data_IF_772015670421
#
_entry.id   IF_772015670421
#
_cell.length_a   1.000
_cell.length_b   1.000
_cell.length_c   1.000
_cell.angle_alpha   90.00
_cell.angle_beta   90.00
_cell.angle_gamma   90.00
#
_symmetry.space_group_name_H-M   'P 1'
#
loop_
_entity.id
_entity.type
_entity.pdbx_description
1 polymer ?
#
# COMPACT_ATOMS: atom_id res chain seq x y z
N UNK A 1 74.64 -27.59 19.92
CA UNK A 1 73.36 -27.29 19.55
C UNK A 1 73.41 -25.97 19.19
N UNK A 2 73.92 -26.26 17.67
CA UNK A 2 73.39 -24.58 16.88
C UNK A 2 72.30 -24.45 16.66
N UNK A 3 71.38 -23.46 17.10
CA UNK A 3 70.07 -23.03 17.18
C UNK A 3 69.85 -22.22 15.69
N UNK A 4 69.79 -23.47 14.99
CA UNK A 4 69.10 -23.31 13.43
C UNK A 4 68.57 -21.85 13.26
N UNK A 5 69.06 -21.21 12.89
CA UNK A 5 68.19 -19.69 12.30
C UNK A 5 66.97 -19.90 11.17
N UNK A 6 67.33 -20.72 10.53
CA UNK A 6 66.12 -21.66 9.74
C UNK A 6 64.66 -21.61 10.27
N UNK A 7 64.65 -22.25 11.82
CA UNK A 7 63.83 -22.79 12.56
C UNK A 7 63.05 -21.00 13.17
N UNK A 8 64.05 -20.30 13.36
CA UNK A 8 63.42 -19.21 13.87
C UNK A 8 62.52 -18.35 13.04
N UNK A 9 62.81 -18.30 12.10
CA UNK A 9 62.24 -17.35 10.47
C UNK A 9 60.77 -18.58 10.30
N UNK A 10 61.18 -19.70 10.38
CA UNK A 10 59.76 -20.57 9.87
C UNK A 10 58.68 -20.44 10.76
N UNK A 11 58.99 -20.09 12.17
CA UNK A 11 57.90 -19.86 13.13
C UNK A 11 57.34 -18.59 13.37
N UNK A 12 58.47 -17.67 12.96
CA UNK A 12 57.83 -16.37 12.61
C UNK A 12 57.10 -15.95 11.74
N UNK A 13 57.03 -16.54 10.42
CA UNK A 13 56.12 -16.91 9.50
C UNK A 13 55.32 -17.49 9.71
N UNK A 14 55.00 -18.35 10.16
CA UNK A 14 53.41 -19.33 10.65
C UNK A 14 52.67 -18.11 11.88
N UNK A 15 53.59 -17.66 12.71
CA UNK A 15 53.15 -16.69 13.51
C UNK A 15 52.18 -15.70 12.75
N UNK A 16 52.71 -14.69 11.99
CA UNK A 16 52.52 -13.71 10.97
C UNK A 16 51.36 -13.94 10.04
N UNK A 17 51.19 -16.03 9.38
CA UNK A 17 50.22 -15.62 8.82
C UNK A 17 49.08 -16.18 9.39
N UNK A 18 49.24 -16.72 11.14
CA UNK A 18 47.85 -16.75 11.60
C UNK A 18 47.36 -15.43 12.14
N UNK A 19 47.91 -14.17 12.33
CA UNK A 19 47.33 -12.80 12.56
C UNK A 19 46.70 -12.11 11.22
N UNK A 20 47.67 -12.71 9.94
CA UNK A 20 46.76 -12.37 8.90
C UNK A 20 45.53 -13.02 7.92
N UNK A 21 45.68 -14.29 8.88
CA UNK A 21 44.27 -15.12 8.59
C UNK A 21 43.15 -14.67 9.62
N UNK A 22 43.49 -14.41 10.15
CA UNK A 22 42.40 -13.70 11.76
C UNK A 22 41.80 -12.36 11.38
N UNK A 23 42.87 -11.77 10.99
CA UNK A 23 42.25 -9.94 10.00
C UNK A 23 41.56 -10.04 9.57
N UNK A 24 41.92 -11.63 8.40
CA UNK A 24 40.83 -11.26 7.00
C UNK A 24 39.55 -12.45 7.24
N UNK A 25 39.35 -12.95 8.64
CA UNK A 25 38.50 -13.38 8.87
C UNK A 25 37.28 -12.20 9.46
N UNK A 26 37.96 -11.67 10.20
CA UNK A 26 37.33 -10.53 11.14
C UNK A 26 36.65 -9.63 9.76
N UNK A 27 37.99 -8.87 9.06
CA UNK A 27 37.25 -8.13 7.88
C UNK A 27 36.07 -9.25 7.03
N UNK A 28 35.90 -10.37 6.98
CA UNK A 28 35.13 -10.64 6.00
C UNK A 28 33.70 -10.96 6.93
N UNK A 29 33.87 -11.23 7.89
CA UNK A 29 32.52 -11.04 9.35
C UNK A 29 32.26 -9.51 9.11
N UNK A 30 32.57 -8.83 9.11
CA UNK A 30 32.51 -7.03 9.30
C UNK A 30 31.80 -6.40 8.03
N UNK A 31 32.61 -7.20 6.62
CA UNK A 31 31.62 -6.88 5.40
C UNK A 31 30.50 -7.43 5.41
N UNK A 32 30.47 -8.75 5.62
CA UNK A 32 29.03 -9.39 6.01
C UNK A 32 28.05 -9.23 6.50
N UNK A 33 28.19 -8.17 8.10
CA UNK A 33 27.46 -7.97 9.03
C UNK A 33 26.98 -6.20 8.54
N UNK A 34 27.61 -6.07 7.90
CA UNK A 34 27.35 -4.80 7.18
C UNK A 34 26.31 -4.73 5.81
N UNK A 35 26.59 -5.82 4.99
CA UNK A 35 25.88 -6.16 4.15
C UNK A 35 24.93 -6.46 4.54
N UNK A 36 24.39 -7.71 5.79
CA UNK A 36 22.92 -7.97 6.48
C UNK A 36 22.64 -6.56 6.82
N UNK A 37 22.97 -5.58 7.15
CA UNK A 37 22.42 -4.34 8.06
C UNK A 37 22.02 -3.40 6.57
N UNK A 38 23.06 -3.14 5.51
CA UNK A 38 21.91 -2.75 4.73
C UNK A 38 20.58 -3.54 4.37
N UNK A 39 20.61 -4.81 3.89
CA UNK A 39 19.48 -5.26 3.74
C UNK A 39 18.32 -5.40 4.63
N UNK A 40 18.75 -5.28 5.39
CA UNK A 40 18.06 -5.15 6.94
C UNK A 40 16.86 -3.47 7.15
N UNK A 41 18.14 -2.62 6.86
CA UNK A 41 17.73 -0.66 6.31
C UNK A 41 16.27 -1.16 5.76
N UNK A 42 17.04 -1.52 4.46
CA UNK A 42 16.16 -1.40 3.48
C UNK A 42 14.62 -2.20 3.23
N UNK A 43 14.94 -3.69 3.96
CA UNK A 43 13.26 -4.41 4.06
C UNK A 43 12.86 -3.39 5.04
N UNK A 44 13.37 -2.73 6.21
CA UNK A 44 12.53 -2.06 7.30
C UNK A 44 11.46 -0.31 6.67
N UNK A 45 12.02 0.15 5.54
CA UNK A 45 12.08 0.65 4.96
C UNK A 45 10.89 0.77 3.74
N UNK A 46 10.87 -0.22 3.19
CA UNK A 46 9.86 -0.72 2.71
C UNK A 46 9.06 -1.17 3.45
N UNK A 47 8.87 -2.34 4.27
CA UNK A 47 7.80 -2.04 5.26
C UNK A 47 7.23 -0.89 6.04
N UNK A 48 7.92 0.18 6.11
CA UNK A 48 7.16 1.38 6.86
C UNK A 48 6.29 2.14 5.63
N UNK A 49 6.63 1.94 4.70
CA UNK A 49 6.24 2.44 3.03
C UNK A 49 4.93 2.36 3.42
N UNK A 50 4.89 0.30 3.28
CA UNK A 50 3.55 -0.21 3.26
C UNK A 50 2.62 -0.38 4.18
N UNK A 51 3.23 -0.02 5.06
CA UNK A 51 2.39 0.23 6.73
C UNK A 51 1.45 1.36 6.58
N UNK A 52 2.46 2.75 6.33
CA UNK A 52 1.82 3.76 6.09
C UNK A 52 1.26 3.90 5.18
N UNK A 53 0.65 2.80 3.88
CA UNK A 53 -0.05 3.08 3.10
C UNK A 53 -1.79 2.10 3.49
N UNK A 54 -1.34 1.33 3.95
CA UNK A 54 -2.19 0.51 4.88
C UNK A 54 -2.64 1.00 6.00
N UNK A 55 -2.38 2.06 6.81
CA UNK A 55 -2.36 3.00 7.92
C UNK A 55 -3.09 4.06 7.23
N UNK A 56 -2.97 4.57 6.05
CA UNK A 56 -3.38 5.60 5.27
C UNK A 56 -4.89 5.25 4.83
N UNK A 57 -4.59 3.84 4.43
CA UNK A 57 -6.01 3.40 4.01
C UNK A 57 -7.36 3.28 4.70
N UNK A 58 -6.76 2.74 5.79
CA UNK A 58 -7.91 2.79 7.02
C UNK A 58 -8.22 4.03 7.17
N UNK A 59 -7.41 5.31 7.36
CA UNK A 59 -7.42 6.84 7.86
C UNK A 59 -8.73 7.31 6.72
N UNK A 60 -8.12 7.26 5.72
CA UNK A 60 -9.08 8.07 4.67
C UNK A 60 -10.35 7.72 4.33
N UNK A 61 -10.80 5.91 4.80
CA UNK A 61 -12.15 5.37 4.46
C UNK A 61 -12.87 5.44 5.30
N UNK A 62 -12.00 5.43 6.70
CA UNK A 62 -13.36 6.50 8.11
C UNK A 62 -13.48 7.66 8.11
N UNK A 63 -12.47 8.46 7.41
CA UNK A 63 -13.18 9.87 7.09
C UNK A 63 -13.88 10.23 6.51
N UNK A 64 -14.04 9.11 5.06
CA UNK A 64 -15.49 9.21 3.88
C UNK A 64 -16.38 8.92 4.35
N UNK A 65 -16.75 7.42 5.16
CA UNK A 65 -17.92 7.28 6.09
C UNK A 65 -18.10 7.77 6.65
N UNK A 66 -17.68 8.78 7.51
CA UNK A 66 -18.03 9.45 8.79
C UNK A 66 -18.37 11.11 7.72
N UNK A 67 -18.07 11.34 6.65
CA UNK A 67 -18.50 12.30 5.86
C UNK A 67 -19.89 12.28 4.99
N UNK A 68 -19.63 11.06 4.51
CA UNK A 68 -21.32 10.18 4.08
C UNK A 68 -22.06 10.14 5.07
N UNK A 69 -22.06 9.67 6.18
CA UNK A 69 -23.21 9.30 6.98
C UNK A 69 -23.52 10.74 7.53
N UNK A 70 -22.64 11.74 7.93
CA UNK A 70 -23.01 13.55 8.11
C UNK A 70 -23.74 13.88 6.42
N UNK A 71 -23.99 13.20 5.38
CA UNK A 71 -24.60 14.23 4.12
C UNK A 71 -23.40 14.81 3.85
N UNK A 72 -22.32 14.93 4.00
CA UNK A 72 -21.32 15.60 3.31
C UNK A 72 -20.55 14.98 2.47
N UNK A 73 -21.68 14.82 1.11
CA UNK A 73 -20.50 13.96 0.17
C UNK A 73 -19.91 14.82 -0.50
N UNK A 74 -19.73 16.11 -0.91
CA UNK A 74 -18.68 16.67 -1.36
C UNK A 74 -17.00 16.83 -0.78
N UNK A 75 -17.49 17.14 0.24
CA UNK A 75 -15.90 16.37 1.27
C UNK A 75 -15.90 15.25 1.36
N UNK A 76 -16.87 14.19 0.80
CA UNK A 76 -16.09 12.75 0.67
C UNK A 76 -15.28 12.67 -0.18
N UNK A 77 -15.92 13.26 -1.34
CA UNK A 77 -15.44 12.98 -2.27
C UNK A 77 -14.04 14.31 -3.07
N UNK A 78 -13.81 14.98 -2.17
CA UNK A 78 -12.52 15.57 -1.98
C UNK A 78 -11.18 15.00 -1.37
N UNK A 79 -11.99 13.65 -0.37
CA UNK A 79 -11.48 12.67 0.48
C UNK A 79 -10.80 11.80 -0.14
N UNK A 80 -11.85 11.47 -1.31
CA UNK A 80 -11.35 10.29 -2.18
C UNK A 80 -10.41 10.76 -3.21
N UNK A 81 -10.76 11.97 -3.72
CA UNK A 81 -9.79 12.49 -4.77
C UNK A 81 -8.22 12.40 -4.09
N UNK A 82 -8.10 13.11 -3.05
CA UNK A 82 -6.80 12.99 -3.01
C UNK A 82 -6.11 11.47 -2.66
N UNK A 83 -7.12 10.65 -1.79
CA UNK A 83 -6.58 9.25 -1.56
C UNK A 83 -6.57 8.29 -2.92
N UNK A 84 -7.09 8.81 -4.31
CA UNK A 84 -7.23 8.05 -5.53
C UNK A 84 -5.57 8.55 -5.70
N UNK A 85 -4.68 9.59 -5.44
CA UNK A 85 -3.67 9.87 -5.99
C UNK A 85 -2.63 8.73 -5.46
N UNK A 86 -2.87 8.36 -4.31
CA UNK A 86 -2.15 7.80 -3.30
C UNK A 86 -2.07 6.42 -4.01
N UNK A 87 -3.63 5.54 -3.78
CA UNK A 87 -3.89 4.46 -3.99
C UNK A 87 -4.64 4.57 -5.75
N UNK A 88 -4.08 4.58 -6.80
CA UNK A 88 -4.62 4.63 -8.08
C UNK A 88 -4.46 3.21 -8.30
N UNK A 89 -5.93 3.43 -8.96
CA UNK A 89 -6.70 2.12 -9.47
C UNK A 89 -7.73 1.20 -8.11
N UNK A 90 -7.71 1.79 -7.08
CA UNK A 90 -8.37 1.26 -6.09
C UNK A 90 -10.00 1.08 -6.37
N UNK A 91 -10.34 0.16 -6.22
CA UNK A 91 -11.42 -0.52 -6.34
C UNK A 91 -12.78 0.23 -5.74
N UNK A 92 -12.57 0.00 -4.25
CA UNK A 92 -12.98 0.64 -3.18
C UNK A 92 -12.93 2.29 -3.35
N UNK A 93 -12.30 2.83 -3.84
CA UNK A 93 -12.71 4.47 -3.81
C UNK A 93 -12.95 4.62 -4.92
N UNK A 94 -13.36 4.04 -5.58
CA UNK A 94 -14.15 3.94 -7.05
C UNK A 94 -15.67 3.66 -6.28
N UNK A 95 -15.74 2.54 -5.70
CA UNK A 95 -17.52 2.50 -5.06
C UNK A 95 -17.55 3.83 -4.05
N UNK A 96 -16.54 3.77 -3.48
CA UNK A 96 -17.40 5.11 -2.36
C UNK A 96 -17.22 6.39 -3.79
N UNK A 97 -16.82 6.88 -4.44
CA UNK A 97 -16.96 7.96 -5.36
C UNK A 97 -18.53 7.34 -5.91
N UNK A 98 -18.62 6.09 -6.09
CA UNK A 98 -19.79 6.04 -6.89
C UNK A 98 -21.12 6.36 -5.94
N UNK A 99 -21.10 6.08 -4.95
CA UNK A 99 -21.86 6.17 -3.77
C UNK A 99 -22.27 7.97 -3.80
N UNK A 100 -21.38 8.30 -3.45
CA UNK A 100 -21.31 9.70 -3.22
C UNK A 100 -21.93 10.37 -4.20
N UNK A 101 -21.50 10.19 -5.55
CA UNK A 101 -22.81 10.57 -6.76
C UNK A 101 -23.18 10.79 -6.94
N UNK A 102 -24.08 8.90 -6.32
CA UNK A 102 -25.60 8.89 -6.16
C UNK A 102 -26.10 9.02 -5.34
N UNK A 103 -25.93 9.89 -3.87
CA UNK A 103 -26.39 10.55 -3.13
C UNK A 103 -26.80 12.04 -3.39
N UNK A 104 -26.04 12.61 -4.44
CA UNK A 104 -25.41 14.02 -4.98
C UNK A 104 -26.48 13.93 -6.24
N UNK A 105 -27.18 12.55 -6.67
CA UNK A 105 -28.16 12.44 -7.62
C UNK A 105 -27.65 12.43 -8.89
N UNK A 106 -25.77 12.34 -9.18
CA UNK A 106 -25.13 12.75 -10.18
C UNK A 106 -25.10 11.19 -11.09
N UNK A 107 -26.48 10.75 -11.59
CA UNK A 107 -26.55 9.15 -11.83
C UNK A 107 -25.83 8.47 -12.84
N UNK A 108 -25.22 9.75 -13.48
CA UNK A 108 -24.41 9.11 -14.59
C UNK A 108 -22.83 8.85 -14.09
N UNK A 109 -22.66 10.02 -13.55
CA UNK A 109 -21.03 9.58 -12.83
C UNK A 109 -20.77 8.62 -11.76
N UNK A 110 -21.75 8.60 -10.72
CA UNK A 110 -22.14 7.24 -10.29
C UNK A 110 -22.17 5.62 -10.80
N UNK A 111 -22.87 5.87 -11.94
CA UNK A 111 -22.92 4.61 -13.09
C UNK A 111 -21.64 3.88 -13.11
N UNK A 112 -21.10 5.28 -13.99
CA UNK A 112 -19.20 5.45 -14.79
C UNK A 112 -18.26 4.80 -13.40
N UNK A 113 -18.68 5.42 -12.02
CA UNK A 113 -17.57 5.09 -11.12
C UNK A 113 -18.34 3.49 -10.13
N UNK A 114 -18.72 3.18 -10.52
CA UNK A 114 -19.34 1.86 -10.09
C UNK A 114 -19.02 1.10 -11.21
N UNK A 115 -19.22 1.18 -12.34
CA UNK A 115 -18.36 0.38 -13.50
C UNK A 115 -17.10 0.23 -13.03
N UNK A 116 -16.47 1.52 -13.20
CA UNK A 116 -15.02 1.26 -12.88
C UNK A 116 -14.49 0.47 -11.69
N UNK A 117 -15.25 0.77 -10.58
CA UNK A 117 -15.25 -0.67 -9.17
C UNK A 117 -15.27 -2.29 -9.72
N UNK A 118 -16.68 -2.85 -10.33
CA UNK A 118 -16.17 -3.71 -10.82
C UNK A 118 -15.68 -4.36 -11.64
N UNK A 119 -14.88 -3.36 -13.03
CA UNK A 119 -13.74 -3.93 -13.82
C UNK A 119 -12.74 -3.89 -13.16
N UNK A 120 -12.13 -3.31 -12.09
CA UNK A 120 -11.08 -3.34 -11.05
C UNK A 120 -11.17 -4.41 -10.32
N UNK A 121 -12.71 -4.89 -10.01
CA UNK A 121 -12.72 -5.98 -8.77
C UNK A 121 -14.70 -6.37 -8.97
N UNK A 122 -14.42 -7.69 -9.44
CA UNK A 122 -15.91 -8.26 -10.07
C UNK A 122 -16.30 -8.00 -8.95
N UNK A 123 -15.84 -8.69 -7.72
CA UNK A 123 -16.34 -8.69 -6.97
C UNK A 123 -17.46 -7.72 -6.04
N UNK A 124 -17.17 -6.28 -6.65
CA UNK A 124 -18.32 -5.06 -6.21
C UNK A 124 -19.68 -5.59 -7.25
N UNK A 125 -19.49 -5.84 -8.19
CA UNK A 125 -20.55 -6.29 -8.76
C UNK A 125 -22.00 -6.77 -7.90
N UNK A 126 -21.88 -7.37 -7.00
CA UNK A 126 -23.27 -7.59 -6.32
C UNK A 126 -23.63 -6.66 -5.28
N UNK A 127 -22.49 -5.92 -4.68
CA UNK A 127 -22.66 -4.78 -4.35
C UNK A 127 -23.13 -3.27 -4.62
N UNK A 128 -23.04 -3.34 -6.09
CA UNK A 128 -23.32 -1.85 -7.00
C UNK A 128 -24.79 -2.51 -7.78
N UNK A 129 -25.27 -3.43 -7.13
CA UNK A 129 -26.48 -4.31 -8.40
C UNK A 129 -27.35 -3.28 -8.03
N UNK A 130 -27.62 -3.06 -6.96
CA UNK A 130 -29.11 -1.82 -6.21
C UNK A 130 -28.83 -0.48 -7.12
N UNK A 131 -28.14 -0.14 -6.54
CA UNK A 131 -27.19 1.71 -7.09
C UNK A 131 -27.69 1.41 -8.49
N UNK A 132 -26.99 0.11 -9.49
CA UNK A 132 -27.08 0.42 -10.97
C UNK A 132 -28.74 0.00 -11.40
N UNK A 133 -29.35 -0.53 -10.85
CA UNK A 133 -30.52 -0.86 -11.01
C UNK A 133 -31.40 0.37 -10.58
N UNK A 134 -31.28 1.02 -9.69
CA UNK A 134 -32.24 2.50 -9.33
C UNK A 134 -31.79 3.46 -10.68
N UNK A 135 -30.27 3.68 -11.07
CA UNK A 135 -29.49 4.73 -11.93
C UNK A 135 -30.35 4.29 -13.17
N UNK A 136 -30.79 3.03 -14.11
CA UNK A 136 -31.31 2.58 -15.20
C UNK A 136 -32.77 2.46 -14.97
N UNK A 137 -34.06 2.11 -13.66
CA UNK A 137 -34.90 2.95 -13.53
C UNK A 137 -35.26 4.31 -13.38
N UNK A 138 -34.16 5.37 -13.28
CA UNK A 138 -34.21 6.53 -13.43
C UNK A 138 -33.97 6.68 -14.62
N UNK A 139 -33.68 6.55 -15.11
CA UNK A 139 -32.87 6.60 -16.78
C UNK A 139 -34.72 6.50 -17.66
N UNK A 140 -34.99 5.30 -17.66
CA UNK A 140 -36.01 5.04 -18.08
C UNK A 140 -37.90 5.89 -17.32
N UNK A 141 -37.87 5.60 -15.93
CA UNK A 141 -38.95 7.15 -15.44
C UNK A 141 -37.88 8.08 -15.01
N UNK A 142 -38.25 9.00 -15.51
CA UNK A 142 -36.99 10.15 -14.61
C UNK A 142 -37.95 10.60 -13.24
N UNK A 143 -37.69 10.69 -12.06
CA UNK A 143 -38.27 10.95 -11.10
C UNK A 143 -39.04 9.77 -10.25
N UNK A 144 -38.04 8.69 -10.13
CA UNK A 144 -38.73 7.65 -9.35
C UNK A 144 -38.02 8.14 -7.93
N UNK A 145 -37.09 9.01 -7.48
CA UNK A 145 -35.97 9.45 -6.31
C UNK A 145 -37.31 9.54 -5.19
N UNK A 146 -38.21 9.97 -5.17
CA UNK A 146 -39.71 10.04 -4.61
C UNK A 146 -39.89 8.81 -3.41
N UNK A 147 -39.11 7.55 -4.02
CA UNK A 147 -40.07 6.58 -3.59
C UNK A 147 -38.39 5.80 -2.34
N UNK A 148 -37.63 6.68 -2.73
CA UNK A 148 -36.35 6.65 -1.30
C UNK A 148 -37.01 7.14 0.09
N UNK A 149 -37.18 8.14 -0.24
CA UNK A 149 -38.20 8.92 1.14
C UNK A 149 -38.63 8.84 2.38
N UNK A 150 -39.61 7.01 2.29
CA UNK A 150 -40.52 6.70 2.84
C UNK A 150 -39.56 5.85 3.93
#
# INVERSE_FOLDING_TARGET
MERDPSFARELLLHAELSETLQTIEIVVWLIFALLLISRVLAYMDARKKQAEKENTGVEWGTQVERAYDRGRYQEALEILATSELVYPGSALIKFWQGRCHFRLEAWEKAAEKFQESCRLEPYYRKSVKDYMAFIELNELVPGVEGYLDK
#
